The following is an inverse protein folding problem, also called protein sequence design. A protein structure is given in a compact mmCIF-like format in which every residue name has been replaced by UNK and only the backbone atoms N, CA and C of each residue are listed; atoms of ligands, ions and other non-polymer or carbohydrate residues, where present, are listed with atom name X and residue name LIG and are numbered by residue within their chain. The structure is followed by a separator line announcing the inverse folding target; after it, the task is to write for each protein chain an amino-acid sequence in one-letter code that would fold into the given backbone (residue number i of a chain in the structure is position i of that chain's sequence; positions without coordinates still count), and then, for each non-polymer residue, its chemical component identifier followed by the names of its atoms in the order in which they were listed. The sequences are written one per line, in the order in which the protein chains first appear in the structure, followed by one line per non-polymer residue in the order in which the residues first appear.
data_IF_241039801981
#
_entry.id   IF_241039801981
#
_cell.length_a   1.000
_cell.length_b   1.000
_cell.length_c   1.000
_cell.angle_alpha   90.00
_cell.angle_beta   90.00
_cell.angle_gamma   90.00
#
_symmetry.space_group_name_H-M   'P 1'
#
loop_
_entity.id
_entity.type
_entity.pdbx_description
1 polymer ?
#
# COMPACT_ATOMS: atom_id res chain seq x y z
N UNK A 1 -14.37 29.21 -13.75
CA UNK A 1 -13.47 28.74 -13.83
C UNK A 1 -12.75 27.21 -13.21
N UNK A 2 -13.14 25.91 -14.42
CA UNK A 2 -13.15 24.76 -13.23
C UNK A 2 -11.71 24.26 -12.68
N UNK A 3 -11.65 24.19 -11.69
CA UNK A 3 -10.62 24.08 -10.51
C UNK A 3 -9.89 22.85 -11.10
N UNK A 4 -8.48 23.26 -12.04
CA UNK A 4 -7.76 21.54 -12.09
C UNK A 4 -7.46 20.61 -10.49
N UNK A 5 -8.46 20.01 -10.75
CA UNK A 5 -8.10 18.61 -9.20
C UNK A 5 -7.21 18.01 -9.12
N UNK A 6 -6.25 18.37 -8.50
CA UNK A 6 -4.75 17.75 -8.19
C UNK A 6 -4.66 16.63 -8.51
N UNK A 7 -3.81 16.15 -9.55
CA UNK A 7 -3.50 15.03 -10.41
C UNK A 7 -1.95 14.68 -9.51
N UNK A 8 -2.18 15.35 -7.78
CA UNK A 8 -0.84 14.98 -7.41
C UNK A 8 0.42 16.04 -7.08
N UNK A 9 1.23 16.06 -5.86
CA UNK A 9 2.01 17.29 -6.28
C UNK A 9 3.10 17.33 -7.62
N UNK A 10 3.20 18.58 -8.22
CA UNK A 10 4.18 18.80 -8.99
C UNK A 10 5.81 17.79 -8.72
N UNK A 11 6.70 17.76 -8.07
CA UNK A 11 7.34 17.14 -7.56
C UNK A 11 6.94 15.67 -7.07
N UNK A 12 5.83 14.63 -7.23
CA UNK A 12 5.34 13.59 -7.11
C UNK A 12 4.10 13.36 -7.68
N UNK A 13 3.69 13.57 -9.50
CA UNK A 13 2.46 13.56 -9.83
C UNK A 13 1.72 11.91 -9.62
N UNK A 14 0.57 11.86 -9.42
CA UNK A 14 0.03 10.88 -9.92
C UNK A 14 0.80 10.12 -11.31
N UNK A 15 0.31 8.83 -11.30
CA UNK A 15 0.86 8.22 -12.42
C UNK A 15 -0.17 7.30 -12.79
N UNK A 16 -0.12 6.61 -14.17
CA UNK A 16 -1.45 5.13 -13.89
C UNK A 16 -0.28 4.21 -14.40
N UNK A 17 -0.11 3.37 -13.81
CA UNK A 17 1.29 1.88 -13.60
C UNK A 17 0.58 1.41 -15.52
N UNK A 18 1.26 1.09 -16.26
CA UNK A 18 0.89 0.03 -17.07
C UNK A 18 0.92 -1.37 -16.84
N UNK A 19 -0.52 -1.56 -16.44
CA UNK A 19 -1.16 -3.36 -15.63
C UNK A 19 -2.07 -3.76 -16.70
N UNK A 20 -1.33 -5.08 -16.36
CA UNK A 20 -1.94 -5.77 -17.59
C UNK A 20 -3.36 -6.38 -16.84
N UNK A 21 -4.40 -5.82 -17.16
CA UNK A 21 -5.65 -6.17 -16.47
C UNK A 21 -6.30 -7.15 -17.30
N UNK A 22 -5.88 -7.57 -18.38
CA UNK A 22 -6.85 -8.42 -19.72
C UNK A 22 -8.14 -7.68 -19.79
N UNK A 23 -8.24 -6.27 -19.77
CA UNK A 23 -9.62 -5.32 -19.79
C UNK A 23 -10.83 -5.66 -18.73
N UNK A 24 -10.63 -6.07 -17.34
CA UNK A 24 -11.29 -6.65 -16.71
C UNK A 24 -11.39 -5.73 -15.45
N UNK A 25 -10.45 -6.41 -14.79
CA UNK A 25 -10.10 -5.37 -13.38
C UNK A 25 -8.24 -5.31 -12.95
N UNK A 26 -8.32 -4.89 -11.86
CA UNK A 26 -6.80 -4.93 -11.48
C UNK A 26 -7.18 -5.77 -10.00
N UNK A 27 -6.49 -7.07 -10.87
CA UNK A 27 -6.77 -8.18 -10.12
C UNK A 27 -5.90 -8.74 -9.10
N UNK A 28 -6.04 -8.98 -7.40
CA UNK A 28 -4.86 -9.19 -6.64
C UNK A 28 -5.37 -10.22 -5.70
N UNK A 29 -4.23 -11.68 -4.98
CA UNK A 29 -5.00 -12.10 -4.28
C UNK A 29 -4.10 -11.76 -2.61
N UNK A 30 -5.48 -11.37 -1.99
CA UNK A 30 -4.98 -10.97 -0.77
C UNK A 30 -5.73 -11.97 1.17
N UNK A 31 -4.97 -12.51 1.13
CA UNK A 31 -5.21 -13.83 2.15
C UNK A 31 -5.90 -15.05 0.98
N UNK A 32 -5.22 -15.38 0.52
CA UNK A 32 -6.07 -16.54 -0.59
C UNK A 32 -7.00 -16.41 -1.30
N UNK A 33 -7.72 -15.11 -0.69
CA UNK A 33 -8.79 -14.51 -1.52
C UNK A 33 -8.43 -13.36 -2.81
N UNK A 34 -8.84 -14.06 -3.98
CA UNK A 34 -8.93 -13.10 -4.85
C UNK A 34 -9.83 -11.32 -5.07
N UNK A 35 -9.20 -10.34 -5.30
CA UNK A 35 -10.31 -9.31 -5.30
C UNK A 35 -10.29 -8.98 -6.78
N UNK A 36 -11.03 -7.47 -6.92
CA UNK A 36 -11.12 -7.79 -8.74
C UNK A 36 -11.54 -5.83 -8.48
N UNK A 37 -10.17 -5.20 -8.43
CA UNK A 37 -10.71 -3.73 -7.93
C UNK A 37 -10.73 -3.23 -9.75
N UNK A 38 -11.70 -1.67 -9.00
CA UNK A 38 -11.51 -1.19 -10.91
C UNK A 38 -10.46 -0.84 -11.95
N UNK A 39 -10.22 -0.81 -13.11
CA UNK A 39 -9.03 -0.97 -13.77
C UNK A 39 -8.49 0.31 -13.55
N UNK A 40 -8.79 1.30 -13.23
CA UNK A 40 -7.91 2.52 -13.02
C UNK A 40 -8.26 3.08 -11.28
N UNK A 41 -8.16 1.65 -10.43
CA UNK A 41 -7.81 1.97 -8.81
C UNK A 41 -6.55 2.50 -9.03
N UNK A 42 -6.53 3.49 -8.03
CA UNK A 42 -5.10 4.28 -7.66
C UNK A 42 -5.24 5.04 -8.84
N UNK A 43 -5.36 5.05 -9.76
CA UNK A 43 -4.47 5.67 -11.30
C UNK A 43 -5.25 7.31 -11.18
N UNK A 44 -3.82 8.08 -11.88
CA UNK A 44 -4.01 9.48 -12.13
C UNK A 44 -4.10 10.51 -10.97
N UNK A 45 -5.46 10.51 -10.40
CA UNK A 45 -6.04 10.78 -9.61
C UNK A 45 -5.71 10.62 -8.09
N UNK A 46 -5.39 11.57 -7.38
CA UNK A 46 -5.97 11.91 -5.57
C UNK A 46 -7.27 11.50 -5.09
N UNK A 47 -7.94 10.41 -4.84
CA UNK A 47 -9.02 9.28 -4.48
C UNK A 47 -9.19 8.52 -3.50
N UNK A 48 -10.02 8.51 -2.82
CA UNK A 48 -10.28 7.86 -1.67
C UNK A 48 -10.74 5.94 -2.23
N UNK A 49 -9.77 5.69 -2.81
CA UNK A 49 -9.63 4.41 -3.35
C UNK A 49 -10.07 3.44 -2.90
N UNK A 50 -9.79 3.02 -1.54
CA UNK A 50 -10.09 1.98 -0.67
C UNK A 50 -11.48 2.23 0.08
N UNK A 51 -12.47 3.61 0.08
CA UNK A 51 -13.53 3.52 0.88
C UNK A 51 -14.20 2.54 1.00
N UNK A 52 -14.95 1.81 1.59
CA UNK A 52 -16.19 1.03 1.56
C UNK A 52 -15.76 -0.32 0.98
N UNK A 53 -14.27 -0.60 0.61
CA UNK A 53 -13.87 -1.83 -0.40
C UNK A 53 -13.11 -2.90 0.32
N UNK A 54 -13.54 -3.60 0.02
CA UNK A 54 -12.75 -4.81 0.36
C UNK A 54 -11.36 -5.20 0.26
N UNK A 55 -10.57 -6.24 1.20
CA UNK A 55 -11.02 -6.39 2.51
C UNK A 55 -10.88 -5.87 3.55
N UNK A 56 -10.64 -4.53 3.45
CA UNK A 56 -9.90 -4.11 4.83
C UNK A 56 -11.22 -2.61 4.90
N UNK A 57 -11.95 -2.10 3.93
CA UNK A 57 -12.52 -0.97 4.12
C UNK A 57 -13.95 -1.08 4.00
N UNK A 58 -14.53 -2.30 4.11
CA UNK A 58 -15.69 -2.64 4.06
C UNK A 58 -16.42 -2.56 5.29
N UNK A 59 -18.24 -1.82 4.58
CA UNK A 59 -18.57 -1.11 5.97
C UNK A 59 -19.11 -2.21 7.09
N UNK A 60 -18.61 -3.55 6.93
CA UNK A 60 -18.87 -4.50 7.77
C UNK A 60 -17.73 -4.91 8.80
N UNK A 61 -16.02 -4.31 8.23
CA UNK A 61 -15.24 -4.43 9.11
C UNK A 61 -15.54 -3.63 10.34
N UNK A 62 -15.32 -4.00 11.56
CA UNK A 62 -15.23 -3.47 13.24
C UNK A 62 -14.19 -2.66 13.51
N UNK A 63 -13.12 -2.63 12.46
CA UNK A 63 -11.82 -2.00 12.84
C UNK A 63 -11.20 -2.04 11.66
N UNK A 64 -12.04 -0.68 10.82
CA UNK A 64 -11.45 -0.10 9.22
C UNK A 64 -10.53 0.71 9.46
N UNK A 65 -9.01 0.88 9.00
CA UNK A 65 -8.38 1.33 9.48
C UNK A 65 -8.40 2.75 8.77
N UNK A 66 -8.27 3.72 9.18
CA UNK A 66 -8.14 5.39 8.76
C UNK A 66 -7.79 6.17 7.04
N UNK A 67 -6.72 5.13 7.23
CA UNK A 67 -6.18 5.20 5.95
C UNK A 67 -7.32 4.47 4.70
N UNK A 68 -8.48 4.23 5.01
CA UNK A 68 -9.89 3.85 4.29
C UNK A 68 -9.98 4.65 3.19
N UNK A 69 -9.97 6.40 4.42
CA UNK A 69 -10.69 7.55 3.75
C UNK A 69 -9.41 8.58 3.59
N UNK A 70 -8.33 8.19 3.44
CA UNK A 70 -7.37 9.11 3.26
C UNK A 70 -7.17 8.99 1.30
N UNK A 71 -6.73 9.82 1.10
CA UNK A 71 -6.75 9.94 -0.56
C UNK A 71 -5.42 9.43 -1.01
N UNK A 72 -5.34 8.76 -2.14
CA UNK A 72 -3.79 8.44 -2.63
C UNK A 72 -3.76 8.35 -4.17
N UNK A 73 -2.52 7.79 -4.44
CA UNK A 73 -2.11 7.43 -5.43
C UNK A 73 -1.18 6.64 -6.04
N UNK A 74 -1.01 6.16 -7.60
CA UNK A 74 0.15 5.73 -7.53
C UNK A 74 1.16 6.61 -8.27
N UNK A 75 2.92 6.22 -7.88
CA UNK A 75 3.72 7.50 -7.88
C UNK A 75 4.82 6.57 -8.30
N UNK A 76 5.80 7.20 -9.34
CA UNK A 76 7.03 7.01 -9.80
C UNK A 76 8.21 7.20 -8.64
N UNK A 77 8.98 6.35 -7.53
CA UNK A 77 9.66 6.76 -6.47
C UNK A 77 10.93 7.07 -7.48
N UNK A 78 11.65 7.24 -8.93
CA UNK A 78 12.14 7.99 -9.44
C UNK A 78 11.71 9.60 -9.28
N UNK A 79 10.91 9.80 -8.94
CA UNK A 79 10.21 11.16 -9.53
C UNK A 79 9.21 11.53 -8.49
N UNK A 80 9.68 11.37 -7.08
CA UNK A 80 9.35 11.58 -5.69
C UNK A 80 10.00 12.24 -4.54
N UNK A 81 9.67 13.31 -4.15
CA UNK A 81 10.31 13.75 -3.10
C UNK A 81 9.52 14.06 -1.81
N UNK A 82 8.15 13.13 -2.34
CA UNK A 82 7.24 12.77 -0.89
C UNK A 82 7.17 11.32 -0.19
N UNK A 83 7.05 11.29 1.32
CA UNK A 83 6.58 9.78 1.78
C UNK A 83 6.00 9.15 0.45
N UNK A 84 6.46 8.00 0.15
CA UNK A 84 5.63 6.74 -0.10
C UNK A 84 5.58 5.47 0.30
N UNK A 85 4.81 4.95 0.13
CA UNK A 85 4.76 3.46 1.07
C UNK A 85 5.00 2.28 -0.48
N UNK A 86 5.07 1.41 -0.39
CA UNK A 86 4.49 0.07 -1.47
C UNK A 86 3.34 -0.36 -1.37
N UNK A 87 3.10 -0.62 -2.00
CA UNK A 87 1.41 -0.76 -1.95
C UNK A 87 0.90 -2.28 -1.76
N UNK A 88 0.58 -2.53 -0.57
CA UNK A 88 0.41 -4.16 0.45
C UNK A 88 -0.73 -4.66 -0.33
N UNK A 89 -0.75 -4.51 -1.21
CA UNK A 89 -2.15 -5.55 -1.72
C UNK A 89 -1.85 -5.90 -2.90
N UNK A 90 -1.11 -4.94 -3.59
CA UNK A 90 -0.96 -4.87 -5.24
C UNK A 90 1.01 -6.08 -5.44
N UNK A 91 0.06 -6.92 -6.12
CA UNK A 91 1.90 -7.99 -5.95
C UNK A 91 2.97 -7.18 -7.37
N UNK A 92 2.20 -6.26 -8.10
CA UNK A 92 3.19 -5.77 -8.83
C UNK A 92 4.31 -4.70 -8.88
N UNK A 93 4.70 -4.60 -7.26
CA UNK A 93 5.45 -3.57 -6.72
C UNK A 93 5.38 -1.98 -6.73
N UNK A 94 4.33 -1.91 -6.99
CA UNK A 94 3.61 -0.64 -7.23
C UNK A 94 3.77 0.78 -5.85
N UNK A 95 4.49 1.70 -6.46
CA UNK A 95 4.61 2.79 -5.00
C UNK A 95 3.35 3.67 -4.68
N UNK A 96 2.53 3.88 -3.72
CA UNK A 96 1.60 4.81 -3.54
C UNK A 96 1.59 6.33 -2.65
N UNK A 97 1.40 6.77 -2.43
CA UNK A 97 1.41 8.16 -1.73
C UNK A 97 0.39 8.93 -1.64
N UNK A 98 0.10 9.05 -0.19
CA UNK A 98 -0.89 9.88 0.25
C UNK A 98 -0.74 11.41 0.51
N UNK A 99 0.92 11.55 0.54
CA UNK A 99 1.64 12.82 1.15
C UNK A 99 1.51 13.63 -0.08
N UNK A 100 1.71 12.83 -1.58
CA UNK A 100 1.40 13.35 -2.63
C UNK A 100 0.24 14.19 -2.78
N UNK A 101 -1.20 13.51 -2.29
CA UNK A 101 -2.54 13.95 -2.14
C UNK A 101 -2.95 14.67 -0.90
N UNK A 102 -2.02 15.47 -0.50
CA UNK A 102 -2.43 16.61 0.51
C UNK A 102 -3.02 15.67 2.26
N UNK A 103 -2.71 14.53 2.04
CA UNK A 103 -2.40 13.90 3.81
C UNK A 103 -1.27 14.21 4.12
N UNK A 104 -1.32 14.17 5.55
CA UNK A 104 -0.66 14.67 6.42
C UNK A 104 0.10 13.30 6.80
N UNK A 105 1.16 12.33 6.36
CA UNK A 105 1.70 11.21 6.89
C UNK A 105 2.79 11.64 7.87
N UNK A 106 2.17 11.39 9.02
CA UNK A 106 3.22 11.57 10.01
C UNK A 106 3.71 9.98 9.91
N UNK A 107 5.55 10.16 9.90
CA UNK A 107 5.83 8.63 9.87
C UNK A 107 5.65 8.03 11.03
N UNK A 108 4.67 6.52 10.86
CA UNK A 108 4.28 6.55 12.57
C UNK A 108 5.56 6.02 12.78
N UNK A 109 6.81 5.72 12.99
CA UNK A 109 7.90 5.44 13.48
C UNK A 109 9.33 6.27 13.47
N UNK A 110 8.58 7.75 13.47
CA UNK A 110 9.78 8.35 13.51
C UNK A 110 10.18 8.67 15.05
N UNK A 111 9.80 7.89 15.89
CA UNK A 111 9.79 7.99 17.38
C UNK A 111 10.15 6.62 17.75
N UNK A 112 10.23 6.04 17.38
CA UNK A 112 11.15 4.72 17.17
C UNK A 112 12.41 4.32 16.36
N UNK A 113 12.97 5.50 16.33
CA UNK A 113 14.64 5.72 15.94
C UNK A 113 15.40 4.63 16.88
N UNK A 114 16.27 4.22 16.24
CA UNK A 114 16.91 3.09 17.75
C UNK A 114 16.21 2.61 18.51
N UNK A 115 14.71 1.98 18.80
CA UNK A 115 14.19 1.28 19.33
C UNK A 115 14.59 -0.07 19.26
N UNK A 116 14.22 -0.89 19.89
CA UNK A 116 13.96 -2.42 20.07
C UNK A 116 12.38 -2.73 19.91
N UNK A 117 11.67 -3.30 18.81
CA UNK A 117 10.17 -3.23 19.01
C UNK A 117 9.95 -5.08 18.64
N UNK A 118 9.30 -5.42 19.75
CA UNK A 118 8.97 -6.78 19.42
C UNK A 118 7.54 -6.77 19.00
N UNK A 119 7.35 -7.43 17.43
CA UNK A 119 6.23 -7.83 17.16
C UNK A 119 6.12 -8.73 16.68
N UNK A 120 4.66 -9.47 17.01
CA UNK A 120 3.91 -10.43 16.82
C UNK A 120 3.11 -11.00 15.67
N UNK A 121 3.24 -11.50 14.82
CA UNK A 121 2.68 -12.11 13.80
C UNK A 121 1.18 -13.53 13.60
N UNK A 122 -0.25 -12.87 14.15
CA UNK A 122 -0.84 -14.42 14.70
C UNK A 122 -0.94 -14.76 12.88
N UNK A 123 -0.70 -15.27 12.36
CA UNK A 123 -0.90 -15.92 10.98
C UNK A 123 0.07 -16.12 10.26
N UNK A 124 0.59 -17.60 9.66
CA UNK A 124 1.07 -17.49 7.96
C UNK A 124 0.50 -17.36 6.96
N UNK A 125 1.35 -15.71 6.88
CA UNK A 125 1.20 -14.92 5.24
C UNK A 125 2.02 -15.30 4.32
N UNK A 126 1.87 -16.02 3.44
CA UNK A 126 3.14 -16.30 2.21
C UNK A 126 2.95 -15.38 1.17
N UNK A 127 3.46 -14.82 0.52
CA UNK A 127 5.48 -15.03 0.91
C UNK A 127 5.84 -14.06 1.53
N UNK A 128 5.33 -13.48 2.32
CA UNK A 128 5.56 -12.01 2.95
C UNK A 128 6.39 -12.50 4.75
N UNK A 129 5.43 -13.70 5.09
CA UNK A 129 5.75 -13.72 6.41
C UNK A 129 5.22 -15.43 6.46
N UNK A 130 6.15 -16.21 7.35
CA UNK A 130 5.56 -17.42 7.68
C UNK A 130 6.79 -18.30 8.02
N UNK A 131 5.99 -19.52 8.89
CA UNK A 131 7.15 -20.21 9.50
C UNK A 131 7.84 -21.08 8.97
N UNK A 132 8.93 -21.59 9.16
CA UNK A 132 9.71 -22.42 8.42
C UNK A 132 11.30 -22.60 9.46
N UNK A 133 11.26 -23.93 9.76
CA UNK A 133 12.39 -24.75 10.96
C UNK A 133 11.87 -23.71 12.55
N UNK A 134 11.00 -23.48 12.68
CA UNK A 134 10.55 -22.65 13.81
C UNK A 134 11.07 -20.85 14.04
N UNK A 135 11.79 -20.61 13.06
CA UNK A 135 12.02 -19.38 12.66
C UNK A 135 10.92 -18.39 11.34
N UNK A 136 10.54 -17.57 12.00
CA UNK A 136 9.81 -16.55 11.05
C UNK A 136 10.70 -16.08 9.82
N UNK A 137 10.29 -16.26 8.56
CA UNK A 137 11.28 -16.29 7.07
C UNK A 137 9.95 -15.33 6.34
N UNK A 138 10.28 -14.98 5.07
CA UNK A 138 9.64 -14.22 3.98
C UNK A 138 9.96 -12.87 3.44
N UNK A 139 9.41 -12.38 2.51
CA UNK A 139 9.69 -11.50 2.05
C UNK A 139 10.30 -10.17 2.93
N UNK A 140 9.41 -9.60 4.43
CA UNK A 140 9.90 -9.05 5.52
C UNK A 140 11.08 -9.71 6.68
N UNK A 141 11.46 -10.67 6.54
CA UNK A 141 12.89 -11.67 6.99
C UNK A 141 13.17 -12.30 6.33
N UNK A 142 14.78 -11.86 6.35
CA UNK A 142 15.54 -13.22 5.56
C UNK A 142 15.72 -14.18 6.57
N UNK A 143 16.80 -14.86 5.83
CA UNK A 143 17.46 -16.31 6.18
C UNK A 143 17.70 -16.54 7.69
N UNK A 144 18.36 -15.42 8.26
CA UNK A 144 18.76 -14.92 9.47
C UNK A 144 17.72 -14.38 10.15
N UNK A 145 16.77 -14.34 10.26
CA UNK A 145 15.76 -13.76 10.85
C UNK A 145 15.65 -12.33 10.96
N UNK A 146 17.02 -11.36 10.06
CA UNK A 146 16.72 -10.33 9.77
C UNK A 146 15.59 -9.51 9.01
N UNK A 147 15.50 -8.42 9.44
CA UNK A 147 14.38 -7.67 8.63
C UNK A 147 15.23 -6.94 7.78
N UNK A 148 14.45 -7.04 5.75
CA UNK A 148 14.76 -6.91 4.57
C UNK A 148 14.52 -5.69 4.50
N UNK A 149 15.10 -4.57 4.67
CA UNK A 149 14.96 -3.53 4.22
C UNK A 149 14.89 -2.77 2.74
N UNK A 150 14.32 -2.52 1.72
CA UNK A 150 14.08 -2.40 0.37
C UNK A 150 14.41 -0.73 0.52
#
# INVERSE_FOLDING_TARGET
AASAQSSGSAGCPCIEPNWDTNGSCLGDWVRGQFYCFPANYGAQVCDTWDLGREPLCNATSDVAPESCSLKWCFVDPGNCDVALKRSPFLAKMAFISYSTCGNNETAPFSGIRGQTIRIAFPDDDPPYIYRSGGAAEGLIHDSTGEWVTG
#
